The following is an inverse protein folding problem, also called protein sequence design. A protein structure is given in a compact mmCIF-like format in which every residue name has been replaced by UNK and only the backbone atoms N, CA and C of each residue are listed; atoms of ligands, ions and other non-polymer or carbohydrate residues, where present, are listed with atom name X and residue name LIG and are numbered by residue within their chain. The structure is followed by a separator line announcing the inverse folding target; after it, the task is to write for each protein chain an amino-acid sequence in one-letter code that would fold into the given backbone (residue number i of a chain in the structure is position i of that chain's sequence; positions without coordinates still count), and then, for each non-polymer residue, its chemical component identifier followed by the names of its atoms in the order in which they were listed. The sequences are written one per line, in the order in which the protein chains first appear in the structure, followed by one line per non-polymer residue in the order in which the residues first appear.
data_IF_151342982453
#
_entry.id   IF_151342982453
#
_cell.length_a   1.000
_cell.length_b   1.000
_cell.length_c   1.000
_cell.angle_alpha   90.00
_cell.angle_beta   90.00
_cell.angle_gamma   90.00
#
_symmetry.space_group_name_H-M   'P 1'
#
loop_
_entity.id
_entity.type
_entity.pdbx_description
1 polymer ?
#
# COMPACT_ATOMS: atom_id res chain seq x y z
N UNK A 1 17.94 8.31 23.04
CA UNK A 1 19.69 8.14 22.42
C UNK A 1 19.61 6.52 21.89
N UNK A 2 18.96 5.54 22.41
CA UNK A 2 19.44 4.22 22.13
C UNK A 2 18.79 3.92 20.54
N UNK A 3 17.56 4.60 20.64
CA UNK A 3 16.52 4.68 18.90
C UNK A 3 17.76 4.91 17.49
N UNK A 4 18.27 6.20 17.98
CA UNK A 4 19.51 6.49 17.27
C UNK A 4 20.66 5.50 17.02
N UNK A 5 21.11 4.70 18.20
CA UNK A 5 22.46 3.88 18.09
C UNK A 5 21.55 2.53 17.16
N UNK A 6 20.47 2.30 17.57
CA UNK A 6 19.73 1.13 17.32
C UNK A 6 19.80 1.54 15.36
N UNK A 7 19.13 2.32 15.01
CA UNK A 7 19.07 2.90 13.77
C UNK A 7 20.19 3.03 12.73
N UNK A 8 21.95 3.44 13.38
CA UNK A 8 22.88 3.24 13.17
C UNK A 8 23.43 1.97 13.08
N UNK A 9 23.40 0.69 13.56
CA UNK A 9 23.30 -0.27 13.49
C UNK A 9 22.61 -1.52 12.22
N UNK A 10 21.44 -0.49 12.30
CA UNK A 10 21.03 -0.86 10.84
C UNK A 10 21.28 -0.52 9.83
N UNK A 11 21.25 0.70 9.69
CA UNK A 11 22.39 1.16 8.30
C UNK A 11 23.48 0.54 8.47
N UNK A 12 24.49 -0.13 8.97
CA UNK A 12 25.23 -0.68 9.17
C UNK A 12 25.51 -1.33 8.69
N UNK A 13 24.52 -2.66 8.65
CA UNK A 13 24.03 -3.90 8.82
C UNK A 13 24.04 -3.75 7.18
N UNK A 14 22.74 -2.95 6.75
CA UNK A 14 22.06 -3.16 5.22
C UNK A 14 22.99 -2.56 4.35
N UNK A 15 24.18 -1.49 4.87
CA UNK A 15 25.23 -0.80 3.81
C UNK A 15 26.07 -2.35 3.80
N UNK A 16 26.18 -3.16 4.76
CA UNK A 16 26.96 -4.00 5.02
C UNK A 16 26.86 -5.24 3.64
N UNK A 17 25.50 -5.42 2.86
CA UNK A 17 25.08 -6.47 2.33
C UNK A 17 25.80 -5.70 0.35
N UNK A 18 26.59 -6.77 0.16
CA UNK A 18 26.87 -6.42 -1.49
C UNK A 18 26.03 -6.98 -2.25
N UNK A 19 25.69 -6.17 -3.41
CA UNK A 19 25.18 -6.65 -4.89
C UNK A 19 25.96 -6.30 -5.88
N UNK A 20 26.23 -7.78 -6.51
CA UNK A 20 26.50 -8.22 -7.39
C UNK A 20 26.34 -6.50 -8.80
N UNK A 21 27.38 -5.84 -9.10
CA UNK A 21 27.51 -5.05 -9.86
C UNK A 21 28.78 -5.46 -10.98
N UNK A 22 28.91 -5.66 -11.75
CA UNK A 22 29.85 -5.85 -12.98
C UNK A 22 30.92 -5.03 -13.06
N UNK A 23 32.09 -5.53 -12.81
CA UNK A 23 33.51 -4.72 -13.03
C UNK A 23 33.80 -3.89 -14.48
N UNK A 24 33.03 -4.30 -15.33
CA UNK A 24 32.48 -3.66 -16.89
C UNK A 24 31.53 -3.10 -17.10
N UNK A 25 31.06 -2.72 -15.87
CA UNK A 25 29.45 -1.55 -16.75
C UNK A 25 30.03 -0.16 -17.12
N UNK A 26 28.84 0.14 -18.52
CA UNK A 26 28.88 1.22 -19.00
C UNK A 26 28.18 2.00 -18.29
N UNK A 27 28.59 2.70 -18.10
CA UNK A 27 28.19 4.31 -16.93
C UNK A 27 27.19 5.19 -17.51
N UNK A 28 27.88 5.32 -18.93
CA UNK A 28 27.36 6.27 -20.10
C UNK A 28 26.24 5.89 -20.66
N UNK A 29 26.34 4.87 -20.80
CA UNK A 29 24.83 3.96 -21.20
C UNK A 29 23.65 3.89 -20.10
N UNK A 30 24.26 3.33 -19.05
CA UNK A 30 23.26 3.46 -18.08
C UNK A 30 22.29 4.68 -17.70
N UNK A 31 23.62 5.64 -17.07
CA UNK A 31 23.41 7.21 -17.07
C UNK A 31 22.03 7.61 -18.32
N UNK A 32 22.11 7.09 -19.42
CA UNK A 32 21.33 7.33 -20.42
C UNK A 32 20.18 6.80 -20.31
N UNK A 33 20.22 5.32 -19.59
CA UNK A 33 18.94 4.88 -19.35
C UNK A 33 17.71 5.20 -18.36
N UNK A 34 18.78 5.51 -17.45
CA UNK A 34 18.61 6.45 -16.05
C UNK A 34 17.46 7.79 -16.45
N UNK A 35 17.80 8.79 -17.50
CA UNK A 35 17.89 9.73 -17.94
C UNK A 35 16.29 9.36 -18.26
N UNK A 36 16.28 8.64 -19.74
CA UNK A 36 15.09 8.24 -20.24
C UNK A 36 13.73 7.68 -19.36
N UNK A 37 13.99 6.79 -18.24
CA UNK A 37 13.50 6.41 -17.32
C UNK A 37 13.16 7.74 -16.39
N UNK A 38 13.70 7.91 -16.17
CA UNK A 38 12.81 9.58 -15.29
C UNK A 38 12.10 10.04 -15.98
N UNK A 39 12.11 10.65 -17.26
CA UNK A 39 11.19 10.95 -18.46
C UNK A 39 9.75 10.43 -18.60
N UNK A 40 10.22 8.87 -18.29
CA UNK A 40 8.90 8.77 -18.83
C UNK A 40 8.04 8.28 -17.36
N UNK A 41 8.54 8.43 -16.14
CA UNK A 41 8.16 8.32 -14.93
C UNK A 41 7.48 9.70 -14.96
N UNK A 42 7.84 11.24 -15.77
CA UNK A 42 7.27 12.61 -15.23
C UNK A 42 6.19 12.81 -15.93
N UNK A 43 6.05 11.82 -17.39
CA UNK A 43 5.12 11.62 -18.32
C UNK A 43 3.70 10.53 -17.85
N UNK A 44 4.34 9.49 -16.81
CA UNK A 44 2.86 8.64 -16.57
C UNK A 44 2.61 8.20 -14.99
N UNK A 45 3.87 8.98 -14.40
CA UNK A 45 3.80 9.02 -13.08
C UNK A 45 4.62 7.42 -12.71
N UNK A 46 4.84 7.77 -11.23
CA UNK A 46 5.42 6.47 -10.39
C UNK A 46 4.31 5.51 -10.46
N UNK A 47 4.37 4.06 -11.02
CA UNK A 47 3.02 3.03 -10.99
C UNK A 47 3.19 2.46 -9.93
N UNK A 48 4.39 1.90 -9.32
CA UNK A 48 4.85 1.84 -7.94
C UNK A 48 3.95 2.27 -6.62
N UNK A 49 4.10 3.61 -6.82
CA UNK A 49 3.50 4.05 -5.51
C UNK A 49 1.69 3.81 -6.43
N UNK A 50 0.90 3.79 -7.16
CA UNK A 50 -0.29 3.85 -7.49
C UNK A 50 -1.37 2.76 -6.59
N UNK A 51 -0.10 1.95 -6.29
CA UNK A 51 -1.05 0.49 -5.51
C UNK A 51 -0.53 0.34 -4.02
N UNK A 52 -0.47 2.14 -3.35
CA UNK A 52 0.07 1.52 -1.93
C UNK A 52 -1.21 1.89 -1.32
N UNK A 53 -2.66 2.41 -2.24
CA UNK A 53 -3.97 3.06 -1.55
C UNK A 53 -4.66 1.52 -1.56
N UNK A 54 -4.65 0.93 -2.85
CA UNK A 54 -5.54 0.21 -3.75
C UNK A 54 -5.63 -1.28 -2.58
N UNK A 55 -7.20 -1.09 -2.04
CA UNK A 55 -7.37 -2.73 -1.67
C UNK A 55 -7.07 -4.23 -2.35
N UNK A 56 -6.40 -5.06 -1.87
CA UNK A 56 -6.27 -6.33 -3.00
C UNK A 56 -7.35 -6.58 -3.82
N UNK A 57 -7.54 -6.81 -5.46
CA UNK A 57 -8.05 -7.42 -5.97
C UNK A 57 -9.13 -8.90 -5.82
N UNK A 58 -8.95 -9.17 -4.53
CA UNK A 58 -9.43 -10.18 -3.90
C UNK A 58 -10.40 -10.07 -2.85
N UNK A 59 -10.38 -8.47 -2.32
CA UNK A 59 -11.48 -7.99 -1.31
C UNK A 59 -12.69 -7.96 -2.43
N UNK A 60 -13.93 -8.73 -2.36
CA UNK A 60 -14.77 -8.75 -2.52
C UNK A 60 -15.93 -7.50 -2.48
N UNK A 61 -16.43 -7.08 -3.29
CA UNK A 61 -17.76 -5.73 -2.79
C UNK A 61 -18.34 -6.12 -1.59
N UNK A 62 -18.48 -5.21 -0.73
CA UNK A 62 -19.39 -4.92 0.54
C UNK A 62 -20.61 -5.33 -0.06
N UNK A 63 -20.74 -6.49 0.88
CA UNK A 63 -22.27 -7.25 0.50
C UNK A 63 -23.36 -5.92 0.67
N UNK A 64 -24.36 -6.24 -0.61
CA UNK A 64 -25.46 -5.63 -0.76
C UNK A 64 -26.24 -5.32 0.18
N UNK A 65 -26.39 -4.16 0.78
CA UNK A 65 -27.69 -4.08 1.94
C UNK A 65 -28.73 -3.83 1.41
N UNK A 66 -28.92 -5.60 1.02
CA UNK A 66 -30.78 -5.90 1.21
C UNK A 66 -31.47 -5.04 1.81
N UNK A 67 -31.87 -3.48 1.23
CA UNK A 67 -33.10 -2.61 2.25
C UNK A 67 -34.19 -3.43 3.08
N UNK A 68 -34.05 -3.77 4.48
CA UNK A 68 -35.06 -4.47 5.24
C UNK A 68 -36.35 -3.59 4.87
N UNK A 69 -36.69 -4.03 4.16
CA UNK A 69 -38.43 -3.76 3.78
C UNK A 69 -39.07 -3.55 5.61
N UNK A 70 -39.58 -2.33 6.03
CA UNK A 70 -39.76 -1.79 7.01
C UNK A 70 -40.98 -2.43 7.76
N UNK A 71 -40.79 -3.34 8.69
CA UNK A 71 -41.33 -4.25 9.50
C UNK A 71 -42.80 -2.84 10.34
N UNK A 72 -43.61 -2.65 10.46
CA UNK A 72 -44.82 -2.29 11.22
C UNK A 72 -45.06 -3.58 12.22
N UNK A 73 -44.60 -2.98 13.18
CA UNK A 73 -45.02 -3.92 14.35
C UNK A 73 -44.92 -2.78 15.63
N UNK A 74 -46.66 -2.63 15.13
CA UNK A 74 -47.56 -1.81 16.22
C UNK A 74 -47.14 -2.37 17.75
N UNK A 75 -46.66 -1.44 18.73
CA UNK A 75 -46.22 -2.07 19.92
C UNK A 75 -47.96 -1.68 20.53
N UNK A 76 -48.86 -2.96 21.24
CA UNK A 76 -50.22 -2.79 21.96
C UNK A 76 -49.45 -3.58 23.15
N UNK A 77 -49.03 -2.18 23.84
CA UNK A 77 -49.30 -1.90 25.49
C UNK A 77 -49.33 -3.63 26.26
N UNK A 78 -48.59 -3.68 26.90
CA UNK A 78 -48.75 -4.58 27.99
C UNK A 78 -50.07 -3.77 29.22
N UNK A 79 -50.94 -4.53 29.88
CA UNK A 79 -51.42 -5.10 31.02
C UNK A 79 -52.40 -6.10 31.57
N UNK A 80 -51.92 -6.55 32.68
CA UNK A 80 -52.50 -7.25 33.81
C UNK A 80 -53.50 -8.54 33.60
N UNK A 81 -53.54 -9.23 34.60
CA UNK A 81 -53.96 -10.07 35.27
C UNK A 81 -55.25 -10.80 35.23
N UNK A 82 -55.23 -12.34 35.27
CA UNK A 82 -56.07 -12.51 36.56
C UNK A 82 -55.61 -14.71 36.57
#
# INVERSE_FOLDING_TARGET
MEDLLEQANEIQETLGRSYAVPDELDEADLQAELDALELEAEEEGPSYLSDLSKAPDFVDEAPIEVPETPEPHEAIKTTAAA
#
